data_IF_179452692076
#
_entry.id   IF_179452692076
#
_cell.length_a   1.000
_cell.length_b   1.000
_cell.length_c   1.000
_cell.angle_alpha   90.00
_cell.angle_beta   90.00
_cell.angle_gamma   90.00
#
_symmetry.space_group_name_H-M   'P 1'
#
loop_
_entity.id
_entity.type
_entity.pdbx_description
1 polymer ?
#
# COMPACT_ATOMS: atom_id res chain seq x y z
N UNK A 1 -17.58 -17.61 -1.47
CA UNK A 1 -16.28 -16.73 -1.42
C UNK A 1 -14.86 -17.45 -1.58
N UNK A 2 -15.04 -18.34 -1.74
CA UNK A 2 -13.54 -19.48 -2.21
C UNK A 2 -12.45 -18.91 -2.91
N UNK A 3 -13.41 -18.52 -4.35
CA UNK A 3 -12.66 -17.32 -5.27
C UNK A 3 -11.76 -15.78 -5.61
N UNK A 4 -12.83 -14.98 -4.16
CA UNK A 4 -12.06 -13.93 -3.68
C UNK A 4 -10.98 -13.98 -3.25
N UNK A 5 -11.25 -15.29 -2.29
CA UNK A 5 -10.07 -15.48 -0.76
C UNK A 5 -8.58 -15.72 -1.94
N UNK A 6 -8.53 -16.19 -3.12
CA UNK A 6 -7.60 -17.13 -4.12
C UNK A 6 -6.48 -15.89 -4.53
N UNK A 7 -7.36 -14.54 -4.38
CA UNK A 7 -6.81 -13.31 -5.80
C UNK A 7 -6.24 -12.33 -4.81
N UNK A 8 -5.50 -11.53 -5.02
CA UNK A 8 -4.83 -10.19 -4.65
C UNK A 8 -6.17 -8.94 -4.78
N UNK A 9 -6.70 -8.76 -3.47
CA UNK A 9 -8.02 -8.17 -3.58
C UNK A 9 -7.68 -6.68 -3.72
N UNK A 10 -8.44 -5.99 -4.73
CA UNK A 10 -8.36 -4.57 -4.51
C UNK A 10 -10.06 -3.64 -4.09
N UNK A 11 -9.50 -2.67 -3.58
CA UNK A 11 -11.00 -2.18 -3.12
C UNK A 11 -11.37 -0.96 -3.60
N UNK A 12 -12.39 -0.58 -4.18
CA UNK A 12 -12.90 0.73 -4.87
C UNK A 12 -13.68 1.11 -3.60
N UNK A 13 -14.02 2.11 -2.85
CA UNK A 13 -14.91 2.43 -1.88
C UNK A 13 -15.30 3.68 -2.74
N UNK A 14 -16.55 3.76 -3.62
CA UNK A 14 -17.72 4.91 -3.83
C UNK A 14 -17.80 6.09 -3.07
N UNK A 15 -18.25 6.58 -2.61
CA UNK A 15 -18.40 7.81 -2.05
C UNK A 15 -19.54 8.85 -2.55
N UNK A 16 -20.93 8.91 -1.81
CA UNK A 16 -22.44 9.61 -2.10
C UNK A 16 -21.48 11.51 -2.06
N UNK A 17 -21.47 12.50 -2.63
CA UNK A 17 -21.22 13.60 -2.50
C UNK A 17 -22.52 13.98 -1.58
N UNK A 18 -23.25 14.28 -1.94
CA UNK A 18 -24.91 14.47 -1.86
C UNK A 18 -26.03 13.57 -1.83
N UNK A 19 -27.26 13.61 -0.99
CA UNK A 19 -28.54 12.77 -1.28
C UNK A 19 -29.57 13.60 -2.27
N UNK A 20 -29.59 14.97 -2.59
CA UNK A 20 -29.91 15.89 -3.29
C UNK A 20 -29.35 15.64 -5.07
N UNK A 21 -28.82 14.79 -4.69
CA UNK A 21 -28.48 14.61 -6.69
C UNK A 21 -28.01 15.31 -7.51
N UNK A 22 -27.22 16.18 -6.58
CA UNK A 22 -27.17 17.67 -7.47
C UNK A 22 -25.61 17.56 -7.76
N UNK A 23 -24.78 18.00 -9.27
CA UNK A 23 -23.23 17.90 -9.30
C UNK A 23 -23.04 19.06 -8.51
N UNK A 24 -21.88 19.25 -7.69
CA UNK A 24 -21.25 20.10 -7.61
C UNK A 24 -21.03 20.34 -6.24
N UNK A 25 -22.19 19.62 -5.36
CA UNK A 25 -22.67 19.84 -4.27
C UNK A 25 -21.71 19.03 -3.40
N UNK A 26 -20.72 18.88 -1.92
CA UNK A 26 -20.35 17.69 -1.41
C UNK A 26 -21.37 18.97 0.15
N UNK A 27 -21.68 17.24 0.53
CA UNK A 27 -22.13 17.52 2.43
C UNK A 27 -21.17 16.77 2.68
N UNK A 28 -20.33 17.57 3.90
CA UNK A 28 -19.22 16.93 4.55
C UNK A 28 -19.39 15.84 5.40
N UNK A 29 -20.69 16.19 6.53
CA UNK A 29 -20.97 15.45 7.10
C UNK A 29 -21.29 13.89 7.12
N UNK A 30 -22.28 14.00 5.51
CA UNK A 30 -22.33 12.84 5.00
C UNK A 30 -21.11 11.99 4.59
N UNK A 31 -20.37 12.55 3.83
CA UNK A 31 -19.25 11.95 3.69
C UNK A 31 -18.29 11.47 4.30
N UNK A 32 -18.03 12.61 5.70
CA UNK A 32 -17.39 11.87 7.30
C UNK A 32 -18.34 10.78 7.78
N UNK A 33 -19.04 10.31 7.84
CA UNK A 33 -19.90 9.27 8.23
C UNK A 33 -19.85 7.62 6.98
N UNK A 34 -19.40 8.16 6.02
CA UNK A 34 -19.26 7.24 4.76
C UNK A 34 -17.54 7.07 5.20
N UNK A 35 -16.79 8.11 5.29
CA UNK A 35 -15.51 7.45 5.27
C UNK A 35 -15.25 6.70 6.86
N UNK A 36 -16.18 6.91 7.99
CA UNK A 36 -15.51 6.35 9.37
C UNK A 36 -16.34 4.97 8.74
N UNK A 37 -17.90 4.86 8.49
CA UNK A 37 -18.51 3.24 8.37
C UNK A 37 -17.83 2.02 7.27
N UNK A 38 -17.19 2.98 6.33
CA UNK A 38 -16.70 1.84 5.24
C UNK A 38 -15.02 1.55 5.75
N UNK A 39 -14.56 2.05 7.35
CA UNK A 39 -13.48 1.63 7.09
C UNK A 39 -12.23 2.54 6.51
N UNK A 40 -12.21 3.41 6.31
CA UNK A 40 -12.01 4.01 5.16
C UNK A 40 -10.23 4.65 6.31
N UNK A 41 -10.78 5.44 7.31
CA UNK A 41 -9.58 6.13 8.49
C UNK A 41 -8.65 5.03 8.97
N UNK A 42 -9.88 3.99 9.47
CA UNK A 42 -8.97 2.58 10.11
C UNK A 42 -8.03 2.28 8.96
N UNK A 43 -8.49 1.60 7.92
CA UNK A 43 -7.61 1.23 7.38
C UNK A 43 -6.37 2.15 6.64
N UNK A 44 -6.67 3.66 6.87
CA UNK A 44 -5.36 4.19 6.57
C UNK A 44 -4.50 4.44 7.99
N UNK A 45 -4.96 4.31 9.09
CA UNK A 45 -4.46 4.25 10.49
C UNK A 45 -3.69 3.06 10.36
N UNK A 46 -4.31 2.06 9.85
CA UNK A 46 -3.30 0.39 9.80
C UNK A 46 -2.06 0.45 8.89
N UNK A 47 -2.09 1.58 7.41
CA UNK A 47 -1.71 1.44 6.68
C UNK A 47 -0.13 2.26 7.38
N UNK A 48 -0.38 3.29 7.93
CA UNK A 48 0.53 3.98 8.47
C UNK A 48 1.35 3.77 9.75
N UNK A 49 0.28 2.87 10.95
CA UNK A 49 1.55 1.96 11.82
C UNK A 49 2.22 0.98 11.46
N UNK A 50 2.01 -0.13 10.15
CA UNK A 50 2.58 -1.03 9.80
C UNK A 50 3.72 -0.37 8.55
N UNK A 51 4.12 -1.65 7.67
CA UNK A 51 4.96 -1.54 6.68
C UNK A 51 4.09 -2.07 5.53
N UNK A 52 3.11 -1.29 4.99
CA UNK A 52 2.53 -1.83 3.63
C UNK A 52 3.41 -2.30 2.66
N UNK A 53 4.20 -1.95 2.15
CA UNK A 53 5.21 -1.94 1.21
C UNK A 53 5.98 -2.90 1.58
N UNK A 54 6.10 -4.18 1.31
CA UNK A 54 7.16 -5.56 1.48
C UNK A 54 7.64 -5.91 -0.04
N UNK A 55 9.17 -5.83 0.04
CA UNK A 55 9.81 -6.65 -1.00
C UNK A 55 10.48 -7.55 -0.93
N UNK A 56 10.87 -8.21 -1.77
CA UNK A 56 11.55 -9.49 -1.22
C UNK A 56 13.50 -9.10 -1.63
N UNK A 57 14.09 -9.59 -0.83
CA UNK A 57 15.63 -9.61 -1.10
C UNK A 57 16.31 -9.56 -2.48
N UNK A 58 15.78 -10.20 -3.07
CA UNK A 58 16.56 -10.31 -4.27
C UNK A 58 15.60 -8.98 -5.54
N UNK A 59 14.81 -8.86 -5.39
CA UNK A 59 14.59 -8.20 -5.96
C UNK A 59 14.85 -6.33 -6.08
N UNK A 60 14.96 -6.63 -4.19
CA UNK A 60 15.51 -4.80 -3.86
C UNK A 60 16.66 -4.63 -4.04
N UNK A 61 17.57 -6.08 -4.18
CA UNK A 61 19.33 -5.69 -4.11
C UNK A 61 19.17 -5.43 -5.86
N UNK A 62 18.65 -6.07 -6.56
CA UNK A 62 18.56 -5.94 -8.14
C UNK A 62 18.16 -4.39 -8.51
N UNK A 63 17.47 -4.48 -7.66
CA UNK A 63 16.49 -3.04 -8.18
C UNK A 63 17.27 -1.81 -7.82
N UNK A 64 18.04 -1.80 -6.64
CA UNK A 64 18.33 -1.03 -5.68
C UNK A 64 20.00 -0.84 -5.98
N UNK A 65 20.86 -2.04 -5.92
CA UNK A 65 22.49 -2.14 -6.25
C UNK A 65 23.00 -0.86 -7.06
N UNK A 66 22.32 -0.22 -7.85
CA UNK A 66 22.96 1.18 -8.86
C UNK A 66 23.30 2.10 -7.47
N UNK A 67 22.64 2.25 -6.64
CA UNK A 67 22.02 3.30 -5.58
C UNK A 67 23.57 3.21 -4.92
N UNK A 68 24.25 1.98 -4.69
CA UNK A 68 25.32 1.75 -3.79
C UNK A 68 26.22 0.89 -4.07
N UNK A 69 26.91 1.47 -5.45
CA UNK A 69 28.07 0.48 -6.22
C UNK A 69 28.90 0.01 -5.58
N UNK A 70 29.34 0.17 -4.41
CA UNK A 70 30.58 -0.18 -3.57
C UNK A 70 30.02 -1.24 -2.54
N UNK A 71 28.77 -1.25 -2.27
CA UNK A 71 28.63 -2.03 -0.80
C UNK A 71 28.22 -3.76 -1.13
N UNK A 72 28.37 -4.08 -2.50
CA UNK A 72 28.40 -5.43 -2.39
C UNK A 72 29.59 -6.09 -2.90
N UNK A 73 30.86 -7.24 -2.29
CA UNK A 73 31.59 -7.47 -2.64
C UNK A 73 31.28 -8.36 -4.35
N UNK A 74 32.26 -8.61 -4.87
CA UNK A 74 32.05 -9.01 -6.20
C UNK A 74 32.49 -10.79 -5.29
N UNK A 75 31.22 -11.44 -6.05
CA UNK A 75 31.32 -12.97 -5.77
C UNK A 75 29.93 -13.15 -5.54
N UNK A 76 29.08 -14.55 -4.63
CA UNK A 76 28.27 -14.56 -4.46
C UNK A 76 28.39 -14.08 -3.00
N UNK A 77 27.00 -13.25 -2.61
CA UNK A 77 26.75 -12.98 -1.52
C UNK A 77 25.30 -13.16 -1.46
N UNK A 78 24.97 -13.76 0.18
CA UNK A 78 23.20 -14.19 -0.03
C UNK A 78 22.37 -12.63 0.09
N UNK A 79 20.93 -12.82 -0.31
CA UNK A 79 20.34 -12.19 -0.80
C UNK A 79 20.28 -10.62 0.54
N UNK A 80 20.04 -11.63 1.64
CA UNK A 80 19.63 -10.44 3.13
C UNK A 80 20.89 -10.03 3.22
N UNK A 81 21.86 -10.69 3.74
CA UNK A 81 22.88 -9.71 3.75
C UNK A 81 23.20 -8.75 2.83
N UNK A 82 22.87 -9.06 1.25
CA UNK A 82 23.28 -7.91 0.18
C UNK A 82 22.49 -6.71 0.77
N UNK A 83 21.35 -7.03 1.27
CA UNK A 83 20.08 -5.90 1.30
C UNK A 83 20.27 -4.91 2.35
N UNK A 84 20.85 -5.61 3.38
CA UNK A 84 21.44 -5.29 5.00
C UNK A 84 22.86 -3.95 4.52
N UNK A 85 23.64 -4.04 3.17
CA UNK A 85 24.62 -3.14 3.08
C UNK A 85 24.09 -2.21 1.92
N UNK A 86 22.96 -2.30 1.26
CA UNK A 86 23.01 -1.42 -0.18
C UNK A 86 21.58 -0.28 0.69
#
# INVERSE_FOLDING_TARGET
MTNLKQTHPHFVRCIIPNEIKTGGILDSHLVLHQLHCNGVLEGIRICRKGFPNRMIYSEFKQRYSILAPNAIPKGFVDAKKATENI
#
